data_IF_951682430318
#
_entry.id   IF_951682430318
#
_cell.length_a   1.000
_cell.length_b   1.000
_cell.length_c   1.000
_cell.angle_alpha   90.00
_cell.angle_beta   90.00
_cell.angle_gamma   90.00
#
_symmetry.space_group_name_H-M   'P 1'
#
loop_
_entity.id
_entity.type
_entity.pdbx_description
1 polymer ?
#
# COMPACT_ATOMS: atom_id res chain seq x y z
N UNK A 1 -30.51 -4.95 5.61
CA UNK A 1 -30.10 -5.72 4.69
C UNK A 1 -28.21 -5.74 4.81
N UNK A 2 -28.40 -7.09 5.20
CA UNK A 2 -26.95 -7.47 5.83
C UNK A 2 -26.23 -8.43 4.51
N UNK A 3 -25.02 -7.13 4.15
CA UNK A 3 -24.24 -8.23 2.66
C UNK A 3 -23.32 -8.85 3.47
N UNK A 4 -22.73 -10.17 3.25
CA UNK A 4 -22.44 -11.05 3.82
C UNK A 4 -21.11 -10.26 2.81
N UNK A 5 -20.17 -10.65 4.20
CA UNK A 5 -18.44 -10.57 3.00
C UNK A 5 -18.10 -11.51 1.82
N UNK A 6 -18.64 -12.21 1.89
CA UNK A 6 -18.48 -12.63 -0.09
C UNK A 6 -19.31 -12.34 -0.86
N UNK A 7 -19.99 -11.83 -0.96
CA UNK A 7 -21.43 -11.22 -1.87
C UNK A 7 -20.50 -9.38 -2.15
N UNK A 8 -19.70 -9.34 -1.25
CA UNK A 8 -19.58 -8.07 -1.46
C UNK A 8 -17.80 -7.94 -2.28
N UNK A 9 -17.29 -9.04 -1.77
CA UNK A 9 -15.94 -9.66 -2.52
C UNK A 9 -16.24 -9.87 -3.90
N UNK A 10 -17.53 -10.98 -4.23
CA UNK A 10 -17.74 -11.43 -5.62
C UNK A 10 -17.92 -9.93 -6.31
N UNK A 11 -18.60 -8.77 -5.83
CA UNK A 11 -19.12 -7.87 -6.60
C UNK A 11 -17.85 -6.81 -6.74
N UNK A 12 -17.01 -6.84 -5.74
CA UNK A 12 -16.06 -6.05 -5.99
C UNK A 12 -14.83 -6.69 -7.26
N UNK A 13 -14.57 -8.05 -7.16
CA UNK A 13 -14.06 -8.90 -8.43
C UNK A 13 -14.57 -8.90 -9.42
N UNK A 14 -16.03 -8.57 -10.02
CA UNK A 14 -16.71 -8.31 -11.25
C UNK A 14 -16.44 -7.10 -11.58
N UNK A 15 -16.34 -6.33 -11.01
CA UNK A 15 -16.31 -4.74 -11.52
C UNK A 15 -14.58 -4.13 -11.36
N UNK A 16 -13.77 -5.44 -11.38
CA UNK A 16 -12.35 -4.86 -11.32
C UNK A 16 -11.78 -4.12 -9.59
N UNK A 17 -12.85 -3.69 -9.05
CA UNK A 17 -12.59 -2.63 -7.77
C UNK A 17 -11.67 -3.35 -7.16
N UNK A 18 -11.34 -4.32 -6.86
CA UNK A 18 -10.66 -5.29 -6.03
C UNK A 18 -8.85 -4.61 -6.36
N UNK A 19 -8.64 -4.04 -7.34
CA UNK A 19 -7.47 -3.26 -7.37
C UNK A 19 -7.27 -1.83 -6.53
N UNK A 20 -8.29 -1.55 -6.29
CA UNK A 20 -8.60 0.23 -6.11
C UNK A 20 -8.86 0.34 -4.14
N UNK A 21 -8.87 1.26 -3.69
CA UNK A 21 -8.57 1.63 -2.43
C UNK A 21 -9.36 0.85 -1.78
N UNK A 22 -11.12 1.05 -2.01
CA UNK A 22 -12.27 0.60 -1.43
C UNK A 22 -12.26 -0.84 -1.39
N UNK A 23 -11.38 -1.61 -2.03
CA UNK A 23 -11.20 -3.02 -2.23
C UNK A 23 -10.54 -3.32 -0.78
N UNK A 24 -9.11 -2.35 -0.77
CA UNK A 24 -8.36 -2.61 0.17
C UNK A 24 -8.49 -2.09 1.97
N UNK A 25 -10.37 -0.96 1.53
CA UNK A 25 -10.52 -0.42 2.75
C UNK A 25 -11.22 -1.63 3.16
N UNK A 26 -12.01 -2.66 2.39
CA UNK A 26 -12.96 -3.57 2.99
C UNK A 26 -11.96 -4.98 3.00
N UNK A 27 -11.13 -4.80 2.79
CA UNK A 27 -10.00 -6.10 3.01
C UNK A 27 -9.55 -5.47 4.74
N UNK A 28 -9.52 -4.72 4.97
CA UNK A 28 -9.00 -3.93 6.67
C UNK A 28 -10.05 -4.24 7.15
N UNK A 29 -11.02 -3.90 7.07
CA UNK A 29 -12.22 -4.83 8.05
C UNK A 29 -12.34 -5.75 8.59
N UNK A 30 -11.53 -6.57 7.55
CA UNK A 30 -11.76 -8.08 7.74
C UNK A 30 -10.05 -8.66 8.28
N UNK A 31 -9.09 -7.92 8.55
CA UNK A 31 -7.79 -8.50 9.07
C UNK A 31 -8.01 -8.47 10.36
N UNK A 32 -7.23 -9.52 10.87
CA UNK A 32 -7.42 -9.86 12.66
C UNK A 32 -6.38 -8.81 13.26
N UNK A 33 -6.26 -8.77 14.13
CA UNK A 33 -5.89 -7.50 15.34
C UNK A 33 -3.98 -7.78 14.87
N UNK A 34 -3.86 -8.94 14.63
CA UNK A 34 -2.36 -9.10 14.03
C UNK A 34 -1.74 -8.42 13.12
N UNK A 35 -2.59 -8.91 12.61
CA UNK A 35 -2.35 -8.40 10.83
C UNK A 35 -2.55 -6.69 10.55
N UNK A 36 -3.58 -5.90 11.47
CA UNK A 36 -3.51 -4.46 12.18
C UNK A 36 -2.18 -3.71 12.41
N UNK A 37 -1.83 -4.81 13.50
CA UNK A 37 -0.67 -4.66 14.06
C UNK A 37 0.85 -4.34 13.60
N UNK A 38 1.02 -5.41 12.55
CA UNK A 38 2.20 -5.32 11.63
C UNK A 38 2.17 -4.69 10.79
N UNK A 39 0.69 -3.88 10.10
CA UNK A 39 0.47 -3.38 8.99
C UNK A 39 0.75 -1.70 9.63
N UNK A 40 0.56 -1.11 10.39
CA UNK A 40 1.36 -0.58 11.24
C UNK A 40 2.45 -0.27 11.75
N UNK A 41 3.23 -0.80 11.82
CA UNK A 41 4.33 -1.32 12.34
C UNK A 41 4.86 -1.25 11.13
N UNK A 42 4.56 -1.71 10.02
CA UNK A 42 5.06 -1.84 8.20
C UNK A 42 5.24 -0.50 7.94
N UNK A 43 4.26 0.37 7.89
CA UNK A 43 3.70 1.26 7.64
C UNK A 43 4.47 2.55 8.08
N UNK A 44 4.84 2.74 8.87
CA UNK A 44 5.70 3.89 10.27
C UNK A 44 7.08 3.35 9.99
N UNK A 45 7.46 2.24 9.80
CA UNK A 45 8.99 1.90 9.38
C UNK A 45 9.38 2.33 7.93
N UNK A 46 8.80 1.49 6.65
CA UNK A 46 8.64 2.02 5.59
C UNK A 46 9.00 3.62 5.16
N UNK A 47 7.23 4.26 6.09
CA UNK A 47 7.45 5.57 5.51
C UNK A 47 8.79 6.08 5.89
N UNK A 48 9.63 5.94 7.09
CA UNK A 48 10.60 6.24 7.55
C UNK A 48 11.91 6.10 6.71
N UNK A 49 11.84 4.78 6.12
CA UNK A 49 12.84 4.54 4.90
C UNK A 49 12.81 5.53 4.08
N UNK A 50 11.64 5.59 3.35
CA UNK A 50 11.04 5.92 1.99
C UNK A 50 11.87 7.63 1.99
N UNK A 51 11.57 8.23 3.66
CA UNK A 51 12.14 9.65 3.88
C UNK A 51 13.34 9.88 3.67
N UNK A 52 14.35 9.07 3.82
CA UNK A 52 15.44 8.89 3.80
C UNK A 52 16.07 8.07 2.96
N UNK A 53 16.18 7.36 1.87
CA UNK A 53 16.34 6.40 1.22
C UNK A 53 16.31 6.56 -0.28
N UNK A 54 14.75 7.20 -0.21
CA UNK A 54 14.16 7.21 -1.62
C UNK A 54 14.64 8.29 -2.23
N UNK A 55 14.98 9.59 -1.42
CA UNK A 55 15.24 10.68 -2.32
C UNK A 55 16.82 10.53 -2.53
N UNK A 56 17.22 9.30 -2.28
CA UNK A 56 18.67 9.21 -3.18
C UNK A 56 18.63 8.17 -4.27
N UNK A 57 17.25 7.69 -4.29
CA UNK A 57 16.99 6.95 -5.48
C UNK A 57 16.58 7.43 -6.89
N UNK A 58 15.21 8.58 -6.59
CA UNK A 58 14.42 9.02 -7.17
C UNK A 58 14.72 10.65 -7.00
N UNK A 59 15.62 11.17 -6.65
CA UNK A 59 16.01 13.10 -6.43
C UNK A 59 14.87 13.53 -5.61
N UNK A 60 14.09 14.52 -6.66
CA UNK A 60 13.26 15.38 -6.00
C UNK A 60 11.74 14.98 -5.55
N UNK A 61 11.63 13.59 -5.87
CA UNK A 61 10.41 12.80 -5.10
C UNK A 61 10.21 12.74 -3.83
N UNK A 62 8.62 12.73 -3.55
CA UNK A 62 8.45 12.48 -2.70
C UNK A 62 7.40 11.33 -2.76
N UNK A 63 7.94 10.41 -1.54
CA UNK A 63 6.96 9.02 -1.92
C UNK A 63 6.32 8.79 -0.52
N UNK A 64 5.09 8.62 -0.35
CA UNK A 64 4.16 8.60 1.25
C UNK A 64 3.51 6.84 1.24
N UNK A 65 3.43 6.34 2.26
CA UNK A 65 2.98 5.27 2.13
C UNK A 65 1.40 5.55 2.54
N UNK A 66 0.71 4.83 2.06
CA UNK A 66 -0.78 5.62 2.36
C UNK A 66 -1.29 4.53 3.30
N UNK A 67 -1.66 3.14 2.52
CA UNK A 67 -2.16 1.91 3.19
C UNK A 67 -1.12 0.67 2.78
N UNK A 68 -0.84 -0.30 3.99
CA UNK A 68 0.09 -1.68 4.05
C UNK A 68 -1.38 -2.49 4.39
N UNK A 69 -1.27 -3.55 3.50
CA UNK A 69 -1.98 -4.73 3.81
C UNK A 69 -1.19 -5.99 4.06
N UNK A 70 -1.48 -6.89 4.83
CA UNK A 70 -0.62 -7.73 5.32
C UNK A 70 -1.48 -9.15 4.93
N UNK A 71 -1.00 -10.21 4.46
CA UNK A 71 -1.79 -11.88 4.68
C UNK A 71 -2.16 -12.32 5.82
N UNK A 72 -3.09 -12.93 6.10
CA UNK A 72 -2.88 -13.50 6.65
C UNK A 72 -1.70 -14.34 7.87
N UNK A 73 -1.36 -15.04 6.83
CA UNK A 73 0.10 -15.96 7.15
C UNK A 73 1.26 -14.79 7.43
N UNK A 74 1.07 -13.72 7.17
CA UNK A 74 1.69 -12.90 7.09
C UNK A 74 3.51 -12.67 6.45
N UNK A 75 3.29 -13.53 5.89
CA UNK A 75 4.04 -13.73 4.36
C UNK A 75 4.40 -13.05 3.37
N UNK A 76 3.33 -11.97 3.50
CA UNK A 76 3.27 -11.09 2.28
C UNK A 76 2.56 -9.72 2.55
N UNK A 77 2.93 -8.28 2.00
CA UNK A 77 2.44 -7.61 2.59
C UNK A 77 2.11 -6.28 1.15
N UNK A 78 1.02 -5.79 0.75
CA UNK A 78 0.74 -5.00 -0.27
C UNK A 78 1.48 -3.58 0.19
N UNK A 79 1.92 -3.06 -0.45
CA UNK A 79 2.10 -1.31 0.03
C UNK A 79 1.87 -0.63 -1.05
N UNK A 80 0.46 0.39 -0.84
CA UNK A 80 -0.06 1.27 -1.52
C UNK A 80 0.57 2.71 -1.16
N UNK A 81 1.40 3.38 -2.07
CA UNK A 81 2.18 4.78 -2.19
C UNK A 81 1.57 5.59 -2.66
N UNK A 82 1.65 6.71 -2.24
CA UNK A 82 1.84 7.92 -2.94
C UNK A 82 3.12 8.59 -3.22
N UNK A 83 2.75 8.78 -5.16
CA UNK A 83 4.15 9.81 -5.20
C UNK A 83 3.87 11.32 -5.69
N UNK A 84 4.76 11.78 -5.53
CA UNK A 84 4.30 13.74 -5.47
C UNK A 84 5.75 13.95 -5.90
N UNK A 85 6.19 14.88 -7.34
CA UNK A 85 4.93 15.08 -8.18
C UNK A 85 4.58 13.86 -9.11
N UNK A 86 3.47 14.24 -9.74
CA UNK A 86 2.90 12.95 -10.23
C UNK A 86 3.21 13.15 -11.96
N UNK A 87 4.07 14.00 -11.87
CA UNK A 87 4.48 13.90 -13.77
C UNK A 87 4.60 12.21 -14.34
N UNK A 88 5.62 11.57 -13.46
CA UNK A 88 5.87 9.99 -13.94
C UNK A 88 5.85 9.07 -12.79
N UNK A 89 4.38 9.50 -11.84
CA UNK A 89 4.29 8.07 -11.06
C UNK A 89 4.88 6.75 -11.16
N UNK A 90 4.42 5.93 -12.37
CA UNK A 90 4.58 4.70 -13.03
C UNK A 90 6.01 4.44 -13.02
N UNK A 91 7.31 5.45 -13.55
CA UNK A 91 8.29 5.16 -13.39
C UNK A 91 8.78 5.29 -12.20
N UNK A 92 8.26 5.89 -11.10
CA UNK A 92 9.00 6.33 -9.80
C UNK A 92 8.92 4.53 -8.94
N UNK A 93 7.31 4.39 -9.27
CA UNK A 93 6.90 3.18 -9.05
C UNK A 93 8.07 2.00 -9.34
N UNK A 94 8.33 2.07 -11.02
CA UNK A 94 9.19 0.74 -11.35
C UNK A 94 10.54 1.26 -10.79
N UNK A 95 11.04 2.10 -9.69
CA UNK A 95 12.22 2.25 -9.42
C UNK A 95 11.90 1.52 -8.42
N UNK A 96 11.07 1.56 -7.20
CA UNK A 96 10.91 1.35 -5.87
C UNK A 96 10.67 -0.17 -6.46
N UNK A 97 9.93 -0.87 -6.88
CA UNK A 97 9.84 -2.09 -7.42
C UNK A 97 11.41 -2.74 -7.41
N UNK A 98 12.25 -2.27 -8.17
CA UNK A 98 13.61 -2.46 -8.69
C UNK A 98 14.24 -2.92 -7.39
N UNK A 99 14.17 -1.74 -6.32
CA UNK A 99 14.79 -1.59 -5.40
C UNK A 99 14.24 -2.46 -4.19
N UNK A 100 13.47 -2.98 -4.28
CA UNK A 100 12.18 -3.58 -3.22
C UNK A 100 13.28 -4.63 -2.03
N UNK A 101 14.25 -5.31 -2.70
CA UNK A 101 15.38 -5.96 -2.22
C UNK A 101 16.15 -5.04 -0.92
N UNK A 102 16.12 -4.50 -1.31
CA UNK A 102 17.14 -2.96 -0.32
C UNK A 102 16.04 -2.69 0.50
N UNK A 103 14.56 -2.31 0.25
CA UNK A 103 13.95 -1.94 0.95
C UNK A 103 13.96 -2.81 2.02
N UNK A 104 13.67 -4.05 1.84
CA UNK A 104 13.11 -5.19 2.36
C UNK A 104 14.07 -5.29 3.52
N UNK A 105 15.37 -5.47 3.29
CA UNK A 105 16.47 -5.70 4.09
C UNK A 105 16.56 -4.39 5.46
N UNK A 106 16.62 -3.38 4.49
CA UNK A 106 16.48 -1.94 5.80
C UNK A 106 15.17 -2.27 6.39
N UNK A 107 14.05 -2.94 5.91
CA UNK A 107 12.93 -2.93 6.94
C UNK A 107 13.17 -4.17 7.62
N UNK A 108 13.72 -4.98 7.22
CA UNK A 108 14.12 -6.40 8.46
C UNK A 108 15.27 -5.68 9.49
N UNK A 109 16.03 -4.89 9.33
CA UNK A 109 16.75 -4.15 10.20
C UNK A 109 15.92 -3.76 11.34
N UNK A 110 15.49 -2.58 10.72
CA UNK A 110 14.36 -1.63 11.92
C UNK A 110 13.77 -2.82 12.18
N UNK A 111 12.87 -3.71 12.34
CA UNK A 111 11.61 -4.38 12.54
C UNK A 111 12.20 -5.88 13.20
N UNK A 112 13.53 -6.24 12.99
CA UNK A 112 14.10 -7.13 13.94
C UNK A 112 13.59 -7.66 15.19
N UNK A 113 13.52 -7.15 15.95
CA UNK A 113 12.87 -7.41 17.42
C UNK A 113 11.48 -7.59 17.32
N UNK A 114 10.46 -7.28 16.63
CA UNK A 114 9.19 -7.00 17.04
C UNK A 114 8.78 -8.35 15.78
N UNK A 115 9.25 -8.67 14.74
CA UNK A 115 9.01 -9.27 13.64
C UNK A 115 10.24 -10.86 13.60
N UNK A 116 9.61 -11.88 13.27
CA UNK A 116 10.64 -13.05 13.53
C UNK A 116 11.14 -13.20 11.64
N UNK A 117 10.11 -12.90 10.87
CA UNK A 117 9.95 -13.02 9.14
C UNK A 117 9.54 -11.34 8.57
N UNK A 118 10.50 -10.91 7.89
CA UNK A 118 9.58 -9.40 6.99
C UNK A 118 8.90 -10.17 5.78
N UNK A 119 7.73 -9.95 5.62
CA UNK A 119 6.82 -10.18 4.58
C UNK A 119 7.28 -9.23 3.31
N UNK A 120 7.17 -10.40 2.38
CA UNK A 120 7.56 -10.13 0.44
C UNK A 120 6.91 -8.89 0.77
N UNK A 121 7.45 -7.65 0.16
CA UNK A 121 6.76 -6.61 -0.13
C UNK A 121 6.57 -6.65 -1.73
N UNK A 122 5.54 -6.06 -1.95
CA UNK A 122 5.03 -5.55 -3.47
C UNK A 122 4.40 -4.37 -3.47
N UNK A 123 4.60 -3.67 -4.43
CA UNK A 123 4.56 -1.66 -4.12
C UNK A 123 3.32 -1.75 -5.29
N UNK A 124 2.36 -0.81 -4.64
CA UNK A 124 1.37 -0.44 -6.10
C UNK A 124 0.91 1.31 -5.96
N UNK A 125 0.74 1.74 -7.06
CA UNK A 125 0.34 2.96 -6.78
C UNK A 125 -1.02 3.33 -6.19
N UNK A 126 -1.10 4.46 -4.72
CA UNK A 126 -2.43 5.03 -4.74
C UNK A 126 -3.16 5.46 -5.27
N UNK A 127 -4.08 5.57 -6.09
CA UNK A 127 -4.51 6.97 -7.10
C UNK A 127 -5.91 7.29 -6.24
N UNK A 128 -6.20 6.65 -5.20
CA UNK A 128 -7.46 7.50 -4.71
C UNK A 128 -7.75 8.99 -4.60
N UNK A 129 -6.62 9.69 -5.19
CA UNK A 129 -6.83 11.03 -4.66
C UNK A 129 -7.42 11.67 -6.32
N UNK A 130 -6.76 10.65 -7.48
CA UNK A 130 -7.08 11.12 -8.83
C UNK A 130 -8.39 10.63 -9.04
N UNK A 131 -8.83 9.26 -8.16
CA UNK A 131 -10.13 8.79 -8.29
C UNK A 131 -11.49 9.78 -7.68
N UNK A 132 -10.99 10.18 -6.39
CA UNK A 132 -11.65 11.52 -5.69
C UNK A 132 -11.95 12.62 -6.55
N UNK A 133 -10.89 13.24 -7.25
CA UNK A 133 -11.33 14.24 -8.19
C UNK A 133 -12.40 13.66 -9.68
N UNK A 134 -12.20 12.88 -9.61
CA UNK A 134 -12.91 11.67 -11.02
C UNK A 134 -14.33 12.04 -10.37
N UNK A 135 -14.68 11.74 -9.24
CA UNK A 135 -15.80 11.46 -8.64
C UNK A 135 -16.81 13.00 -8.38
N UNK A 136 -15.63 14.02 -7.79
CA UNK A 136 -16.05 15.33 -7.76
C UNK A 136 -16.72 16.17 -9.09
N UNK A 137 -15.82 15.52 -9.70
CA UNK A 137 -16.31 16.23 -11.55
C UNK A 137 -17.39 15.76 -11.91
N UNK A 138 -17.72 14.02 -11.59
CA UNK A 138 -19.05 13.85 -11.80
C UNK A 138 -20.04 14.55 -11.22
N UNK A 139 -20.09 15.19 -9.86
CA UNK A 139 -20.60 15.17 -9.03
C UNK A 139 -21.43 16.73 -9.25
N UNK A 140 -20.59 17.29 -9.84
CA UNK A 140 -20.58 18.78 -9.99
C UNK A 140 -21.29 19.18 -11.26
N UNK A 141 -21.70 17.94 -12.38
CA UNK A 141 -22.04 18.69 -13.32
C UNK A 141 -23.61 18.57 -13.55
#
# INVERSE_FOLDING_TARGET
MEYKGLDILLFLRKNALYKNKEYSLFLHFMESTRQKKVSRLLQKELSAIFQKEVHALLGNVMVSVTIVRVSPDLANANIFVSIFPVDKPKEALKVIKNNSGIIRKRLGESVRNQLRIVPLLEFFLDDSAAYAEEIDRLLKK
#
